data_IF_636105368702
#
_entry.id   IF_636105368702
#
_cell.length_a   1.000
_cell.length_b   1.000
_cell.length_c   1.000
_cell.angle_alpha   90.00
_cell.angle_beta   90.00
_cell.angle_gamma   90.00
#
_symmetry.space_group_name_H-M   'P 1'
#
loop_
_entity.id
_entity.type
_entity.pdbx_description
1 polymer ?
#
# COMPACT_ATOMS: atom_id res chain seq x y z
N UNK A 1 4.32 -8.37 21.39
CA UNK A 1 4.80 -7.77 20.17
C UNK A 1 4.25 -7.45 18.96
N UNK A 2 3.71 -6.77 18.95
CA UNK A 2 2.73 -6.63 17.20
C UNK A 2 3.72 -6.57 15.98
N UNK A 3 3.50 -7.34 14.93
CA UNK A 3 4.60 -7.36 13.76
C UNK A 3 4.04 -5.98 12.68
N UNK A 4 4.49 -5.14 12.89
CA UNK A 4 4.46 -4.18 11.51
C UNK A 4 5.10 -4.20 10.02
N UNK A 5 5.04 -3.97 9.33
CA UNK A 5 5.39 -3.92 8.23
C UNK A 5 5.44 -2.20 7.92
N UNK A 6 6.79 -1.86 6.82
CA UNK A 6 7.45 -1.06 6.07
C UNK A 6 6.67 -0.62 4.90
N UNK A 7 6.23 0.17 4.39
CA UNK A 7 6.12 0.57 2.85
C UNK A 7 7.30 1.11 2.32
N UNK A 8 8.30 0.80 1.52
CA UNK A 8 9.60 1.34 1.43
C UNK A 8 9.63 2.33 0.47
N UNK A 9 8.32 2.96 -0.32
CA UNK A 9 8.43 4.66 -0.36
C UNK A 9 8.06 5.30 0.28
N UNK A 10 8.42 5.13 1.70
CA UNK A 10 8.26 5.87 2.94
C UNK A 10 9.84 6.22 3.10
N UNK A 11 10.60 5.36 2.74
CA UNK A 11 12.09 5.47 2.79
C UNK A 11 13.20 5.85 1.67
N UNK A 12 12.37 6.34 0.46
CA UNK A 12 13.07 6.56 -1.06
C UNK A 12 14.03 7.43 -1.49
N UNK A 13 14.31 8.37 -0.34
CA UNK A 13 15.60 8.84 -0.21
C UNK A 13 16.88 8.35 -0.59
N UNK A 14 16.51 7.11 0.99
CA UNK A 14 17.20 5.79 0.91
C UNK A 14 17.66 4.67 -0.02
N UNK A 15 16.27 4.08 -0.27
CA UNK A 15 15.94 3.14 -0.74
C UNK A 15 16.56 2.91 -2.76
N UNK A 16 16.94 4.30 -3.23
CA UNK A 16 17.17 4.13 -4.36
C UNK A 16 18.56 4.59 -4.67
N UNK A 17 19.23 4.84 -3.62
CA UNK A 17 20.72 4.46 -3.32
C UNK A 17 21.33 3.26 -3.17
N UNK A 18 20.77 2.50 -1.82
CA UNK A 18 21.24 1.52 -2.04
C UNK A 18 20.09 0.63 -0.81
N UNK A 19 19.65 0.23 -1.70
CA UNK A 19 18.49 -1.17 -1.10
C UNK A 19 18.44 -2.23 0.07
N UNK A 20 19.35 -2.19 -0.14
CA UNK A 20 20.26 -3.66 0.78
C UNK A 20 20.54 -2.98 1.74
N UNK A 21 21.21 -1.64 2.17
CA UNK A 21 21.76 -0.68 3.25
C UNK A 21 19.71 0.10 4.13
N UNK A 22 19.21 0.14 3.21
CA UNK A 22 17.43 0.67 3.71
C UNK A 22 17.10 -0.41 4.36
N UNK A 23 17.02 -1.93 4.06
CA UNK A 23 16.44 -2.87 4.38
C UNK A 23 16.94 -2.96 5.79
N UNK A 24 18.10 -2.89 6.32
CA UNK A 24 18.84 -3.20 7.09
C UNK A 24 18.40 -2.13 8.15
N UNK A 25 18.53 -1.17 7.79
CA UNK A 25 17.80 0.27 8.88
C UNK A 25 16.21 -0.02 9.12
N UNK A 26 15.52 -0.80 7.86
CA UNK A 26 14.17 -0.85 8.58
C UNK A 26 14.07 -1.94 9.29
N UNK A 27 14.59 -3.18 9.55
CA UNK A 27 15.09 -4.34 10.10
C UNK A 27 15.52 -3.90 12.01
N UNK A 28 16.52 -2.86 11.57
CA UNK A 28 16.98 -2.06 12.62
C UNK A 28 16.17 -1.54 13.86
N UNK A 29 15.45 -0.57 13.09
CA UNK A 29 13.92 0.10 13.35
C UNK A 29 12.87 -0.95 14.18
N UNK A 30 13.47 -2.17 13.96
CA UNK A 30 11.98 -3.37 14.53
C UNK A 30 10.70 -3.24 13.78
N UNK A 31 10.80 -2.95 12.61
CA UNK A 31 10.04 -3.51 11.62
C UNK A 31 10.19 -5.02 11.23
N UNK A 32 8.95 -5.86 10.78
CA UNK A 32 9.38 -7.19 10.82
C UNK A 32 8.72 -7.41 9.55
N UNK A 33 8.04 -6.78 8.49
CA UNK A 33 7.86 -6.83 7.52
C UNK A 33 8.17 -5.98 6.33
N UNK A 34 8.25 -5.63 4.74
CA UNK A 34 8.75 -5.34 4.03
C UNK A 34 7.54 -5.00 2.81
N UNK A 35 7.12 -3.73 2.56
CA UNK A 35 6.52 -4.12 1.23
C UNK A 35 7.26 -3.23 -0.01
N UNK A 36 7.66 -3.53 -0.96
CA UNK A 36 8.35 -3.04 -1.59
C UNK A 36 7.54 -1.82 -2.91
N UNK A 37 7.99 -1.02 -3.33
CA UNK A 37 8.00 0.02 -4.24
C UNK A 37 9.15 -0.11 -5.41
N UNK A 38 9.22 -1.05 -6.16
CA UNK A 38 10.38 -1.24 -6.51
C UNK A 38 11.85 -1.68 -6.67
N UNK A 39 12.88 -2.41 -6.97
CA UNK A 39 13.45 -3.34 -7.03
C UNK A 39 15.31 -2.66 -7.32
N UNK A 40 15.17 -1.15 -7.66
CA UNK A 40 16.30 -0.64 -8.59
C UNK A 40 16.96 -1.22 -9.06
N UNK A 41 16.78 -2.15 -9.93
CA UNK A 41 17.67 -3.23 -11.01
C UNK A 41 18.40 -4.34 -10.23
N UNK A 42 18.14 -4.47 -8.85
CA UNK A 42 18.37 -5.75 -7.78
C UNK A 42 17.72 -6.83 -8.12
N UNK A 43 18.58 -8.14 -8.49
CA UNK A 43 18.08 -9.70 -8.78
C UNK A 43 17.33 -10.21 -7.57
N UNK A 44 16.52 -10.61 -7.75
CA UNK A 44 15.58 -11.43 -6.82
C UNK A 44 16.83 -12.39 -5.43
N UNK A 45 17.18 -12.96 -5.98
CA UNK A 45 18.24 -13.86 -5.32
C UNK A 45 19.47 -12.93 -4.39
N UNK A 46 19.51 -11.80 -4.64
CA UNK A 46 20.08 -10.78 -4.00
C UNK A 46 19.39 -9.87 -3.03
N UNK A 47 18.20 -9.50 -3.43
CA UNK A 47 16.64 -8.91 -2.60
C UNK A 47 16.44 -10.33 -1.37
N UNK A 48 16.64 -11.86 -1.94
CA UNK A 48 15.90 -12.31 -0.95
C UNK A 48 17.14 -12.64 0.33
N UNK A 49 18.30 -12.67 -0.42
CA UNK A 49 19.50 -12.92 0.28
C UNK A 49 19.72 -12.28 1.61
N UNK A 50 19.01 -10.78 1.45
CA UNK A 50 19.35 -9.84 2.36
C UNK A 50 18.02 -9.60 3.21
N UNK A 51 16.59 -9.99 2.52
CA UNK A 51 15.50 -10.22 3.32
C UNK A 51 15.92 -11.55 4.43
N UNK A 52 16.40 -12.68 4.14
CA UNK A 52 16.72 -13.55 4.99
C UNK A 52 18.34 -13.44 5.95
N UNK A 53 18.80 -12.57 5.27
CA UNK A 53 20.22 -11.80 6.57
C UNK A 53 19.75 -10.99 7.39
N UNK A 54 18.33 -10.31 7.14
CA UNK A 54 17.95 -9.10 7.94
C UNK A 54 17.07 -9.83 9.06
N UNK A 55 16.10 -10.84 8.41
CA UNK A 55 15.01 -11.17 9.54
C UNK A 55 13.97 -10.40 8.71
N UNK A 56 13.82 -10.33 7.50
CA UNK A 56 12.54 -9.09 7.26
C UNK A 56 11.72 -10.77 6.52
N UNK A 57 10.12 -10.17 6.15
CA UNK A 57 9.34 -10.83 5.74
C UNK A 57 8.38 -9.86 4.51
N UNK A 58 8.38 -10.86 3.23
CA UNK A 58 7.36 -9.46 2.30
C UNK A 58 6.02 -9.69 2.33
N UNK A 59 5.41 -8.29 2.57
CA UNK A 59 4.16 -8.17 3.12
C UNK A 59 3.51 -7.99 1.75
N UNK A 60 3.76 -7.19 0.70
CA UNK A 60 4.20 -6.80 -0.51
C UNK A 60 4.32 -6.29 -1.51
N UNK A 61 4.44 -6.18 -2.44
CA UNK A 61 5.08 -4.95 -2.98
C UNK A 61 3.80 -4.43 -4.58
N UNK A 62 4.16 -2.74 -4.23
CA UNK A 62 3.67 -2.36 -5.22
C UNK A 62 4.44 -2.26 -6.72
N UNK A 63 3.34 -2.94 -7.17
CA UNK A 63 3.85 -3.14 -8.80
C UNK A 63 2.98 -2.42 -9.96
N UNK A 64 3.40 -1.90 -10.92
CA UNK A 64 2.45 -0.78 -11.92
C UNK A 64 1.81 -1.73 -12.81
N UNK A 65 1.02 -1.43 -13.41
CA UNK A 65 0.19 -2.18 -14.45
C UNK A 65 0.72 -2.82 -16.15
N UNK A 66 2.10 -2.03 -15.50
CA UNK A 66 2.45 -2.46 -17.02
C UNK A 66 3.84 -3.93 -17.11
N UNK A 67 3.83 -4.14 -15.84
CA UNK A 67 4.67 -5.44 -15.55
C UNK A 67 3.10 -6.77 -15.26
N UNK A 68 1.68 -6.84 -14.87
CA UNK A 68 0.92 -7.53 -15.19
C UNK A 68 0.39 -7.97 -16.84
N UNK A 69 1.18 -7.07 -17.41
CA UNK A 69 0.46 -7.42 -18.81
C UNK A 69 1.28 -8.68 -19.41
N UNK A 70 0.25 -9.07 -20.32
CA UNK A 70 0.53 -10.68 -20.99
C UNK A 70 1.80 -10.79 -21.24
N UNK A 71 2.47 -10.05 -21.51
CA UNK A 71 3.67 -10.00 -22.28
C UNK A 71 5.07 -9.85 -21.11
N UNK A 72 4.34 -9.34 -20.04
CA UNK A 72 5.53 -8.97 -18.89
C UNK A 72 5.34 -9.71 -17.62
N UNK A 73 4.02 -10.25 -17.58
CA UNK A 73 3.56 -11.08 -15.87
C UNK A 73 4.38 -12.20 -15.98
N UNK A 74 4.83 -13.14 -16.78
CA UNK A 74 5.42 -14.16 -16.81
C UNK A 74 7.28 -13.59 -15.63
N UNK A 75 7.90 -12.66 -16.37
CA UNK A 75 9.02 -12.29 -15.60
C UNK A 75 8.44 -11.88 -13.59
N UNK A 76 7.25 -11.21 -13.87
CA UNK A 76 7.00 -10.58 -12.46
C UNK A 76 6.70 -11.79 -12.14
N UNK A 77 5.76 -12.63 -12.20
CA UNK A 77 5.85 -14.09 -11.23
C UNK A 77 6.91 -15.03 -10.79
N UNK A 78 7.90 -15.01 -11.83
CA UNK A 78 9.08 -15.57 -11.43
C UNK A 78 10.10 -14.74 -10.37
N UNK A 79 9.77 -13.43 -10.57
CA UNK A 79 10.71 -12.63 -9.40
C UNK A 79 9.98 -12.53 -8.33
N UNK A 80 9.02 -12.37 -7.94
CA UNK A 80 7.82 -12.59 -6.29
C UNK A 80 8.06 -13.68 -6.27
N UNK A 81 8.12 -14.94 -6.72
CA UNK A 81 8.12 -16.37 -6.47
C UNK A 81 9.80 -16.31 -5.92
N UNK A 82 10.75 -15.97 -6.39
CA UNK A 82 11.79 -15.92 -5.81
C UNK A 82 12.14 -15.02 -4.38
N UNK A 83 11.73 -14.11 -4.47
CA UNK A 83 12.03 -13.52 -3.43
C UNK A 83 10.52 -13.69 -1.91
N UNK A 84 10.08 -14.93 -2.75
CA UNK A 84 8.46 -15.45 -1.42
C UNK A 84 7.21 -14.76 -1.13
N UNK A 85 7.08 -13.14 -2.03
CA UNK A 85 6.15 -12.49 -2.00
C UNK A 85 4.81 -13.10 -2.48
N UNK A 86 3.62 -13.17 -2.07
CA UNK A 86 2.45 -13.92 -2.58
C UNK A 86 1.58 -12.97 -2.71
N UNK A 87 2.12 -11.45 -2.54
CA UNK A 87 0.70 -10.51 -2.69
C UNK A 87 1.40 -9.42 -3.64
N UNK A 88 0.93 -8.77 -4.41
CA UNK A 88 1.23 -8.16 -5.44
C UNK A 88 0.15 -6.92 -5.49
N UNK A 89 0.54 -6.00 -5.18
CA UNK A 89 -0.56 -4.71 -5.18
C UNK A 89 -0.24 -3.68 -6.42
N UNK A 90 -1.32 -3.31 -7.52
CA UNK A 90 -1.46 -2.34 -7.91
C UNK A 90 -1.52 -1.40 -7.36
N UNK A 91 -0.73 -0.09 -7.25
CA UNK A 91 -1.00 1.00 -6.25
C UNK A 91 -1.28 2.36 -7.24
N UNK A 92 -1.75 2.12 -8.52
CA UNK A 92 -2.45 3.39 -9.61
C UNK A 92 -2.60 2.56 -10.65
N UNK A 93 -3.35 3.14 -11.66
CA UNK A 93 -4.40 2.64 -12.81
C UNK A 93 -4.53 3.34 -13.45
N UNK A 94 -4.83 3.92 -14.93
CA UNK A 94 -5.65 4.39 -15.94
C UNK A 94 -7.39 4.37 -15.64
N UNK A 95 -8.17 5.14 -15.84
CA UNK A 95 -9.13 5.33 -15.08
C UNK A 95 -9.86 6.80 -15.42
N UNK A 96 -9.35 7.12 -16.28
CA UNK A 96 -9.90 9.11 -15.82
C UNK A 96 -11.01 8.87 -17.25
N UNK A 97 -11.19 8.14 -18.45
CA UNK A 97 -12.45 7.86 -19.13
C UNK A 97 -12.72 6.44 -19.01
N UNK A 98 -13.86 6.36 -19.49
CA UNK A 98 -14.74 4.82 -19.65
C UNK A 98 -13.85 4.01 -20.15
N UNK A 99 -12.95 4.23 -21.08
CA UNK A 99 -12.63 3.23 -22.48
C UNK A 99 -11.16 2.66 -21.00
N UNK A 100 -10.48 3.68 -20.39
CA UNK A 100 -9.21 3.22 -19.84
C UNK A 100 -10.30 2.21 -18.22
N UNK A 101 -10.72 2.96 -17.74
CA UNK A 101 -11.75 1.97 -16.75
C UNK A 101 -11.79 0.51 -16.79
N UNK A 102 -12.69 0.45 -18.35
CA UNK A 102 -12.82 -1.15 -19.06
C UNK A 102 -11.58 -1.77 -18.95
N UNK A 103 -10.32 -0.90 -19.79
CA UNK A 103 -9.13 -1.92 -20.23
C UNK A 103 -8.22 -2.23 -18.51
N UNK A 104 -8.49 -1.36 -17.66
CA UNK A 104 -8.17 -1.51 -15.90
C UNK A 104 -9.12 -2.85 -15.32
N UNK A 105 -10.03 -2.59 -15.57
CA UNK A 105 -11.05 -3.93 -15.00
C UNK A 105 -10.79 -5.31 -15.88
N UNK A 106 -10.13 -4.92 -17.66
CA UNK A 106 -10.09 -6.33 -18.25
C UNK A 106 -8.61 -6.74 -17.87
N UNK A 107 -7.42 -5.81 -17.43
CA UNK A 107 -6.13 -6.46 -17.34
C UNK A 107 -6.32 -6.79 -15.52
N UNK A 108 -7.26 -6.30 -14.82
CA UNK A 108 -7.04 -7.07 -13.67
C UNK A 108 -7.63 -8.56 -13.96
N UNK A 109 -8.56 -8.64 -14.63
CA UNK A 109 -9.34 -9.69 -14.32
C UNK A 109 -8.62 -10.84 -15.11
N UNK A 110 -7.79 -10.32 -16.10
CA UNK A 110 -6.58 -11.43 -16.82
C UNK A 110 -5.37 -12.05 -15.83
N UNK A 111 -4.53 -10.54 -15.10
CA UNK A 111 -3.88 -10.84 -14.32
C UNK A 111 -3.85 -11.99 -13.08
N UNK A 112 -5.53 -11.32 -11.98
CA UNK A 112 -5.68 -12.39 -11.12
C UNK A 112 -5.41 -13.12 -11.44
N UNK A 113 -6.14 -14.07 -12.13
CA UNK A 113 -6.65 -15.29 -12.92
C UNK A 113 -5.02 -16.11 -13.13
N UNK A 114 -4.07 -15.46 -13.52
CA UNK A 114 -2.40 -15.73 -13.71
C UNK A 114 -2.01 -15.91 -12.77
N UNK A 115 -2.54 -15.07 -11.75
CA UNK A 115 -1.23 -14.70 -10.64
C UNK A 115 -1.38 -15.78 -9.20
N UNK A 116 -2.91 -15.95 -9.49
CA UNK A 116 -3.53 -17.06 -8.71
C UNK A 116 -2.96 -18.24 -8.77
N UNK A 117 -2.43 -18.91 -10.08
CA UNK A 117 -2.42 -20.18 -10.40
C UNK A 117 -1.15 -20.26 -9.49
N UNK A 118 -0.27 -19.54 -9.39
CA UNK A 118 0.93 -19.72 -8.87
C UNK A 118 1.35 -19.10 -7.39
N UNK A 119 0.05 -18.92 -6.82
CA UNK A 119 0.24 -18.91 -5.34
C UNK A 119 0.10 -17.12 -4.98
N UNK A 120 0.02 -16.39 -5.78
CA UNK A 120 0.25 -14.97 -5.87
C UNK A 120 -1.57 -14.02 -6.06
N UNK A 121 -1.71 -13.18 -4.75
CA UNK A 121 -2.68 -12.88 -4.79
C UNK A 121 -2.52 -11.30 -5.91
N UNK A 122 -3.76 -11.36 -6.35
CA UNK A 122 -3.37 -9.48 -6.52
C UNK A 122 -3.97 -8.75 -6.42
N UNK A 123 -4.02 -7.11 -5.51
CA UNK A 123 -4.12 -6.41 -4.94
C UNK A 123 -4.39 -4.94 -5.25
N UNK A 124 -4.70 -4.47 -4.74
CA UNK A 124 -5.26 -2.78 -5.63
C UNK A 124 -5.02 -1.82 -4.34
N UNK A 125 -4.35 -0.88 -4.03
CA UNK A 125 -4.08 0.41 -3.27
C UNK A 125 -4.82 1.16 -3.35
N UNK A 126 -5.54 1.86 -2.90
CA UNK A 126 -6.68 3.00 -3.42
C UNK A 126 -6.10 4.47 -2.92
N UNK A 127 -6.61 5.78 -3.57
CA UNK A 127 -5.91 6.94 -2.93
C UNK A 127 -7.28 7.71 -2.63
N UNK A 128 -7.32 8.74 -2.36
CA UNK A 128 -8.62 9.34 -2.50
C UNK A 128 -9.35 10.01 -3.93
N UNK A 129 -8.65 9.80 -4.53
CA UNK A 129 -8.94 10.01 -5.48
C UNK A 129 -10.40 8.98 -6.49
N UNK A 130 -10.09 7.99 -6.50
CA UNK A 130 -10.40 6.55 -6.96
C UNK A 130 -12.27 6.10 -6.16
N UNK A 131 -11.93 7.12 -4.55
CA UNK A 131 -13.26 6.71 -4.01
C UNK A 131 -14.33 8.74 -4.65
N UNK A 132 -14.08 9.25 -5.23
CA UNK A 132 -14.87 10.34 -6.13
C UNK A 132 -15.47 9.75 -7.28
N UNK A 133 -16.25 10.20 -7.78
CA UNK A 133 -16.92 10.18 -9.11
C UNK A 133 -15.98 10.59 -9.89
N UNK A 134 -15.50 10.31 -10.79
CA UNK A 134 -14.52 10.01 -12.19
C UNK A 134 -15.53 10.69 -13.48
N UNK A 135 -14.68 12.13 -13.71
CA UNK A 135 -15.66 12.39 -14.85
C UNK A 135 -16.51 11.27 -15.92
N UNK A 136 -16.29 10.04 -15.95
CA UNK A 136 -17.42 8.99 -16.31
C UNK A 136 -18.71 8.68 -16.11
N UNK A 137 -18.67 9.40 -14.42
CA UNK A 137 -19.87 9.71 -13.67
C UNK A 137 -19.73 8.43 -12.90
N UNK A 138 -18.89 7.52 -13.11
CA UNK A 138 -18.39 6.39 -11.81
C UNK A 138 -17.60 6.43 -10.77
N UNK A 139 -17.58 5.65 -9.47
CA UNK A 139 -16.55 5.98 -8.56
C UNK A 139 -15.75 4.71 -8.83
N UNK A 140 -14.57 4.54 -8.72
CA UNK A 140 -13.74 3.97 -9.37
C UNK A 140 -13.33 2.61 -8.92
N UNK A 141 -13.21 2.65 -7.16
CA UNK A 141 -13.09 1.94 -6.19
C UNK A 141 -14.63 1.14 -6.23
N UNK A 142 -15.52 1.53 -6.64
CA UNK A 142 -17.14 0.22 -6.63
C UNK A 142 -16.73 -0.38 -7.82
N UNK A 143 -16.25 0.41 -8.97
CA UNK A 143 -16.15 -0.68 -10.69
C UNK A 143 -14.94 -1.74 -9.82
N UNK A 144 -13.81 -1.78 -9.42
CA UNK A 144 -13.04 -2.10 -8.72
C UNK A 144 -13.34 -3.32 -7.95
N UNK A 145 -14.09 -2.87 -6.63
CA UNK A 145 -14.94 -3.86 -6.00
C UNK A 145 -15.98 -4.71 -6.80
N UNK A 146 -16.45 -4.21 -7.47
CA UNK A 146 -17.55 -4.92 -8.18
C UNK A 146 -17.80 -5.90 -9.43
N UNK A 147 -16.67 -5.44 -10.14
CA UNK A 147 -16.20 -5.91 -11.37
C UNK A 147 -14.97 -6.97 -11.29
N UNK A 148 -13.83 -7.13 -10.56
CA UNK A 148 -13.06 -8.02 -10.06
C UNK A 148 -12.89 -8.55 -8.75
N UNK A 149 -12.16 -9.90 -9.11
CA UNK A 149 -12.15 -10.63 -7.36
C UNK A 149 -10.33 -10.06 -7.08
N UNK A 150 -9.79 -9.14 -7.21
CA UNK A 150 -8.73 -8.20 -6.58
C UNK A 150 -8.77 -8.05 -5.25
N UNK A 151 -8.07 -8.71 -4.25
CA UNK A 151 -8.18 -7.83 -2.77
C UNK A 151 -7.88 -6.38 -2.78
N UNK A 152 -8.30 -6.00 -1.74
CA UNK A 152 -7.89 -4.59 -1.92
C UNK A 152 -6.89 -4.83 -0.11
N UNK A 153 -5.72 -3.60 -0.88
CA UNK A 153 -4.93 -2.96 0.21
C UNK A 153 -5.51 -1.75 0.53
N UNK A 154 -6.03 -1.65 1.64
CA UNK A 154 -6.96 0.20 1.70
C UNK A 154 -6.00 1.10 2.46
N UNK A 155 -5.76 1.88 1.93
CA UNK A 155 -4.69 3.25 2.66
C UNK A 155 -6.19 4.00 3.70
N UNK A 156 -5.72 3.89 4.81
CA UNK A 156 -6.88 4.28 5.19
C UNK A 156 -6.96 5.83 5.98
N UNK A 157 -5.52 6.61 5.24
CA UNK A 157 -5.46 8.09 5.04
C UNK A 157 -6.54 8.31 4.63
N UNK A 158 -6.20 7.59 3.10
CA UNK A 158 -6.87 8.17 1.82
C UNK A 158 -8.45 8.33 2.29
N UNK A 159 -8.96 7.08 2.60
CA UNK A 159 -10.31 7.14 2.97
C UNK A 159 -11.05 8.47 3.37
N UNK A 160 -9.94 8.60 4.86
CA UNK A 160 -10.56 9.58 6.06
C UNK A 160 -9.69 10.84 5.08
N UNK A 161 -9.13 11.29 3.95
CA UNK A 161 -9.23 12.85 3.06
C UNK A 161 -10.06 12.80 2.20
N UNK A 162 -10.96 11.61 1.84
CA UNK A 162 -12.12 11.31 1.01
C UNK A 162 -13.26 11.57 1.85
N UNK A 163 -13.21 11.65 3.38
CA UNK A 163 -14.57 12.18 3.60
C UNK A 163 -15.02 10.68 5.06
N UNK A 164 -14.41 10.03 4.23
CA UNK A 164 -14.72 8.33 4.61
C UNK A 164 -14.44 7.63 6.04
N UNK A 165 -15.16 7.73 6.93
CA UNK A 165 -14.77 7.19 8.07
C UNK A 165 -14.00 5.49 7.50
N UNK A 166 -12.51 5.87 8.15
CA UNK A 166 -12.30 3.97 7.66
C UNK A 166 -12.76 2.83 8.45
N UNK A 167 -13.01 2.42 9.65
CA UNK A 167 -13.47 1.55 10.57
C UNK A 167 -14.71 0.96 10.06
N UNK A 168 -16.03 2.04 9.80
CA UNK A 168 -16.93 1.55 8.86
C UNK A 168 -16.37 0.53 7.85
N UNK A 169 -16.14 1.09 7.02
CA UNK A 169 -15.50 0.95 5.42
C UNK A 169 -15.16 -0.54 5.48
N UNK A 170 -13.89 -0.36 6.54
CA UNK A 170 -12.95 -1.88 6.38
C UNK A 170 -13.93 -2.85 7.05
N UNK A 171 -14.49 -2.71 8.08
CA UNK A 171 -15.46 -3.81 8.31
C UNK A 171 -16.55 -4.05 7.24
N UNK A 172 -16.88 -3.14 6.43
CA UNK A 172 -18.09 -3.38 5.52
C UNK A 172 -17.11 -4.02 4.23
N UNK A 173 -15.91 -4.33 4.18
CA UNK A 173 -15.09 -4.96 2.78
C UNK A 173 -13.90 -5.68 3.31
N UNK A 174 -14.21 -6.64 4.67
CA UNK A 174 -13.06 -7.32 5.62
C UNK A 174 -12.76 -8.09 4.86
N UNK A 175 -13.83 -9.09 3.83
CA UNK A 175 -13.65 -10.25 3.46
C UNK A 175 -12.53 -10.40 2.20
N UNK A 176 -12.38 -9.28 1.78
CA UNK A 176 -11.27 -9.03 0.66
C UNK A 176 -10.00 -7.90 0.82
N UNK A 177 -9.91 -7.91 2.47
CA UNK A 177 -8.99 -6.81 2.65
C UNK A 177 -7.75 -7.62 3.66
N UNK A 178 -6.57 -7.73 3.13
CA UNK A 178 -5.08 -8.86 3.64
C UNK A 178 -4.57 -7.38 4.35
N UNK A 179 -4.47 -6.49 4.03
CA UNK A 179 -3.61 -5.80 3.93
C UNK A 179 -4.20 -4.46 4.29
N UNK A 180 -3.63 -3.68 5.09
CA UNK A 180 -3.76 -2.54 5.51
C UNK A 180 -2.71 -0.88 5.31
N UNK A 181 -2.94 0.14 4.80
CA UNK A 181 -1.90 1.06 4.87
C UNK A 181 -2.10 1.70 5.95
N UNK A 182 -1.31 2.22 7.30
CA UNK A 182 -1.39 2.74 8.49
C UNK A 182 -0.61 3.95 7.85
N UNK A 183 -1.45 5.07 7.90
CA UNK A 183 -0.63 6.51 7.02
C UNK A 183 -1.34 7.68 7.71
N UNK A 184 -0.69 8.81 8.42
CA UNK A 184 -1.55 10.06 8.84
C UNK A 184 -1.19 10.81 8.18
N UNK A 185 -1.75 12.54 8.14
CA UNK A 185 -1.22 13.91 8.31
C UNK A 185 -2.45 14.56 8.18
N UNK A 186 -2.36 15.72 7.64
CA UNK A 186 -3.08 16.72 7.93
C UNK A 186 -3.96 17.01 6.96
N UNK A 187 -5.14 17.17 6.09
CA UNK A 187 -6.23 17.41 5.80
C UNK A 187 -6.92 19.23 5.54
N UNK A 188 -6.51 19.41 4.30
CA UNK A 188 -7.48 21.00 4.50
C UNK A 188 -9.14 20.93 4.77
N UNK A 189 -9.26 22.17 6.08
CA UNK A 189 -10.30 21.79 6.54
C UNK A 189 -11.45 22.62 6.23
N UNK A 190 -11.31 23.24 4.87
CA UNK A 190 -11.98 24.20 4.34
C UNK A 190 -12.10 23.77 2.99
N UNK A 191 -13.19 24.23 2.24
CA UNK A 191 -13.27 23.98 0.73
C UNK A 191 -13.74 22.00 0.62
N UNK A 192 -14.79 22.08 -0.68
CA UNK A 192 -14.86 21.06 -0.88
C UNK A 192 -14.21 20.41 -1.56
N UNK A 193 -13.62 18.88 -2.03
CA UNK A 193 -13.15 17.71 -2.55
C UNK A 193 -13.75 17.54 -3.35
N UNK A 194 -12.94 17.08 -4.48
CA UNK A 194 -13.56 16.16 -5.74
C UNK A 194 -12.56 15.41 -6.15
N UNK A 195 -12.55 14.87 -7.47
CA UNK A 195 -12.43 13.70 -8.22
C UNK A 195 -10.78 14.61 -8.75
N UNK A 196 -11.03 15.74 -8.98
CA UNK A 196 -9.96 16.74 -9.73
C UNK A 196 -9.24 17.18 -8.52
N UNK A 197 -9.22 17.57 -7.24
CA UNK A 197 -8.84 18.01 -6.11
C UNK A 197 -8.45 17.31 -5.08
N UNK A 198 -8.54 16.11 -5.14
CA UNK A 198 -8.67 14.97 -4.34
C UNK A 198 -7.21 15.06 -3.55
N UNK A 199 -5.73 15.22 -3.55
CA UNK A 199 -5.12 15.10 -3.25
C UNK A 199 -4.58 16.68 -2.75
N UNK A 200 -5.52 17.62 -3.21
CA UNK A 200 -4.60 19.25 -2.74
C UNK A 200 -4.79 19.50 -1.34
N UNK A 201 -3.55 19.95 -1.00
CA UNK A 201 -3.37 20.44 0.33
C UNK A 201 -3.10 19.94 1.11
N UNK A 202 -2.78 18.50 0.91
CA UNK A 202 -2.36 16.94 1.73
C UNK A 202 -1.00 17.18 2.16
N UNK A 203 -0.59 16.99 3.55
CA UNK A 203 0.51 16.86 4.03
C UNK A 203 0.55 15.24 4.71
N UNK A 204 1.61 14.60 4.39
CA UNK A 204 1.99 13.77 5.24
C UNK A 204 2.82 13.73 6.32
N UNK A 205 2.62 12.85 7.71
CA UNK A 205 3.06 13.29 8.84
C UNK A 205 3.27 11.68 9.58
N UNK A 206 4.26 11.92 10.31
CA UNK A 206 4.48 10.67 11.23
C UNK A 206 2.91 10.06 11.63
N UNK A 207 3.19 8.45 12.13
CA UNK A 207 1.54 8.21 12.87
C UNK A 207 1.71 9.06 13.85
N UNK A 208 0.17 9.20 14.46
CA UNK A 208 -0.15 10.03 15.40
C UNK A 208 0.28 11.35 15.29
N UNK A 209 0.66 12.14 14.69
CA UNK A 209 0.82 13.28 14.82
C UNK A 209 -0.22 13.97 13.93
N UNK A 210 -1.08 13.37 12.85
CA UNK A 210 -2.14 14.13 11.65
C UNK A 210 -2.92 13.89 12.49
N UNK A 211 -3.91 14.07 11.56
CA UNK A 211 -5.39 14.19 12.13
C UNK A 211 -6.06 12.88 11.50
N UNK A 212 -5.48 11.59 11.34
CA UNK A 212 -6.24 10.49 10.81
C UNK A 212 -6.65 9.85 11.87
N UNK A 213 -7.34 8.76 12.26
CA UNK A 213 -8.21 7.76 13.45
C UNK A 213 -7.19 6.66 13.47
N UNK A 214 -5.92 6.96 13.34
CA UNK A 214 -4.62 5.87 13.07
C UNK A 214 -5.21 4.40 14.62
N UNK A 215 -5.26 4.84 15.81
CA UNK A 215 -5.49 4.24 17.23
C UNK A 215 -6.75 2.99 16.85
N UNK A 216 -8.30 3.69 16.07
CA UNK A 216 -9.34 3.49 16.20
C UNK A 216 -8.59 2.42 14.35
N UNK A 217 -8.26 3.16 13.52
CA UNK A 217 -7.78 1.97 12.62
C UNK A 217 -6.60 0.85 12.98
N UNK A 218 -5.76 0.72 13.55
CA UNK A 218 -5.35 -0.29 14.65
C UNK A 218 -5.80 -1.28 15.49
N UNK A 219 -6.80 -0.99 15.61
CA UNK A 219 -7.33 -1.50 17.06
C UNK A 219 -8.19 -2.66 16.57
N UNK A 220 -8.42 -2.09 14.82
CA UNK A 220 -9.54 -2.71 14.13
C UNK A 220 -8.88 -3.77 13.87
N UNK A 221 -7.52 -3.73 13.10
CA UNK A 221 -7.06 -4.39 12.37
C UNK A 221 -6.58 -5.39 13.43
N UNK A 222 -6.01 -5.64 14.63
CA UNK A 222 -5.98 -6.28 15.03
C UNK A 222 -6.67 -7.08 15.82
N UNK A 223 -7.90 -6.61 16.08
CA UNK A 223 -9.17 -7.92 16.33
C UNK A 223 -9.68 -8.49 14.93
N UNK A 224 -9.24 -8.34 13.78
CA UNK A 224 -9.65 -8.80 12.53
C UNK A 224 -8.73 -9.52 12.33
N UNK A 225 -7.45 -9.46 12.76
CA UNK A 225 -6.04 -10.16 12.09
C UNK A 225 -5.53 -10.08 11.04
N UNK A 226 -5.88 -8.51 10.82
CA UNK A 226 -4.88 -7.78 9.52
C UNK A 226 -3.86 -7.26 9.47
N UNK A 227 -2.85 -7.26 8.63
CA UNK A 227 -1.66 -6.92 8.80
C UNK A 227 -1.67 -5.84 8.59
N UNK A 228 -1.13 -4.87 8.76
CA UNK A 228 -0.65 -3.53 9.16
C UNK A 228 0.74 -2.89 8.55
N UNK A 229 0.63 -2.04 7.42
CA UNK A 229 1.64 -1.86 7.06
C UNK A 229 1.88 0.12 7.37
N UNK A 230 3.03 0.36 7.97
CA UNK A 230 3.15 1.65 7.81
C UNK A 230 3.29 2.17 6.33
N UNK A 231 2.80 3.83 5.98
CA UNK A 231 3.05 3.94 4.85
C UNK A 231 3.27 5.86 5.59
N UNK A 232 4.42 6.73 5.27
CA UNK A 232 4.41 8.15 5.27
C UNK A 232 5.34 8.62 4.62
N UNK A 233 4.60 9.70 3.93
CA UNK A 233 5.16 10.37 2.79
C UNK A 233 6.08 11.87 3.13
N UNK A 234 6.39 12.26 4.28
CA UNK A 234 6.57 13.42 4.64
C UNK A 234 8.17 13.72 4.71
N UNK A 235 8.34 12.80 4.92
CA UNK A 235 9.96 12.62 4.54
C UNK A 235 10.95 13.94 5.53
N UNK A 236 10.32 14.08 6.65
CA UNK A 236 10.47 15.12 7.54
C UNK A 236 11.55 14.54 9.10
N UNK A 237 12.56 15.35 9.05
CA UNK A 237 13.66 15.69 8.16
C UNK A 237 14.11 14.42 6.60
N UNK A 238 13.47 13.50 7.15
CA UNK A 238 14.27 12.05 6.37
C UNK A 238 13.32 11.08 6.99
N UNK A 239 13.10 10.25 5.54
CA UNK A 239 12.55 9.10 5.96
C UNK A 239 12.54 7.48 6.62
N UNK A 240 13.69 7.34 7.29
CA UNK A 240 14.25 7.05 8.37
C UNK A 240 14.11 7.50 9.64
N UNK A 241 14.09 8.58 9.83
CA UNK A 241 13.65 9.22 11.08
C UNK A 241 12.50 9.44 10.92
N UNK A 242 11.49 9.46 9.77
CA UNK A 242 10.12 9.76 10.12
C UNK A 242 9.54 8.55 10.19
N UNK A 243 10.05 7.69 9.67
CA UNK A 243 9.60 5.91 10.21
C UNK A 243 10.05 5.15 11.40
N UNK A 244 10.96 6.08 11.39
CA UNK A 244 11.66 5.60 13.21
C UNK A 244 10.23 6.15 14.01
N UNK A 245 10.34 7.21 13.85
CA UNK A 245 8.49 7.79 15.06
C UNK A 245 7.59 7.45 14.71
N UNK A 246 7.26 6.78 13.15
CA UNK A 246 5.91 6.10 13.34
C UNK A 246 6.30 4.70 14.29
N UNK A 247 7.00 3.96 13.87
CA UNK A 247 7.21 2.56 14.97
C UNK A 247 7.22 2.71 16.82
N UNK A 248 8.04 3.81 16.65
CA UNK A 248 7.80 4.55 18.09
C UNK A 248 6.09 5.36 18.64
N UNK A 249 5.76 5.56 17.73
CA UNK A 249 4.05 5.91 18.21
C UNK A 249 3.70 4.07 17.82
N UNK A 250 3.56 3.76 17.12
CA UNK A 250 3.02 2.20 17.58
C UNK A 250 3.13 1.46 18.53
N UNK A 251 4.49 1.48 18.69
CA UNK A 251 5.09 0.44 20.19
C UNK A 251 4.65 1.56 21.57
N UNK A 252 4.32 2.60 21.75
CA UNK A 252 3.63 3.53 22.84
C UNK A 252 2.48 3.30 23.04
N UNK A 253 1.46 2.72 22.38
CA UNK A 253 0.11 1.95 21.95
C UNK A 253 0.03 0.93 22.69
N UNK A 254 1.34 -0.15 22.73
CA UNK A 254 0.89 -1.57 23.30
C UNK A 254 1.64 -1.52 24.70
N UNK A 255 1.82 -0.19 25.26
CA UNK A 255 2.32 -0.12 26.66
C UNK A 255 0.66 -0.09 27.60
#
# INVERSE_FOLDING_TARGET
MTEYGLQLYSVRDITKENLKDALRQVAEMGYKYVEFAGFFGNSAEDVKSWLDEYGLKVSGTHTGCEAITPTAIKATIAYHKAIGCTNLIVPGAVYGTSEELEYTIALFNYAEKRLAKEGITLGYHNHSKELYKAPHGKVVEDEIWNRTNVELEIDTFWLFNAGIDPVPYLEAHKDRIRVIHLKDGDIPTEGTRDYATAHDGVKGKSLGSGMAPVKAVRDWALANNVLMVVESEGLDPTGPEEVKRCIDFLRSLEA
#
